data_IF_315388212649
#
_entry.id   IF_315388212649
#
_cell.length_a   1.000
_cell.length_b   1.000
_cell.length_c   1.000
_cell.angle_alpha   90.00
_cell.angle_beta   90.00
_cell.angle_gamma   90.00
#
_symmetry.space_group_name_H-M   'P 1'
#
loop_
_entity.id
_entity.type
_entity.pdbx_description
1 polymer ?
#
# COMPACT_ATOMS: atom_id res chain seq x y z
N UNK A 1 3.05 -13.09 -3.54
CA UNK A 1 3.50 -14.35 -2.96
C UNK A 1 4.23 -15.54 -1.86
N UNK A 2 5.05 -14.51 -1.24
CA UNK A 2 5.73 -15.20 -0.67
C UNK A 2 4.72 -16.23 0.87
N UNK A 3 3.62 -15.94 1.23
CA UNK A 3 3.14 -17.11 1.92
C UNK A 3 1.99 -17.28 1.20
N UNK A 4 1.28 -18.90 1.47
CA UNK A 4 -0.02 -18.71 0.81
C UNK A 4 -0.95 -18.92 1.76
N UNK A 5 -2.24 -17.79 1.13
CA UNK A 5 -2.92 -17.54 2.05
C UNK A 5 -3.89 -18.40 2.53
N UNK A 6 -4.23 -18.44 3.97
CA UNK A 6 -4.99 -19.71 4.46
C UNK A 6 -6.33 -20.28 4.19
N UNK A 7 -7.23 -19.15 3.52
CA UNK A 7 -8.30 -19.79 2.79
C UNK A 7 -8.41 -18.40 1.81
N UNK A 8 -9.42 -18.45 0.63
CA UNK A 8 -9.79 -17.51 -0.34
C UNK A 8 -8.76 -17.21 -1.54
N UNK A 9 -8.82 -16.63 -2.00
CA UNK A 9 -8.06 -16.48 -3.63
C UNK A 9 -7.36 -14.99 -3.55
N UNK A 10 -6.37 -14.90 -4.31
CA UNK A 10 -5.65 -14.13 -4.90
C UNK A 10 -5.53 -13.66 -6.43
N UNK A 11 -6.71 -13.28 -7.11
CA UNK A 11 -6.38 -13.32 -8.49
C UNK A 11 -5.39 -12.15 -9.21
N UNK A 12 -4.88 -11.95 -10.45
CA UNK A 12 -4.56 -10.80 -10.77
C UNK A 12 -4.78 -11.96 -12.52
N UNK A 13 -4.94 -10.38 -13.11
CA UNK A 13 -6.07 -10.39 -14.72
C UNK A 13 -6.75 -12.03 -14.79
N UNK A 14 -7.52 -12.12 -13.76
CA UNK A 14 -8.02 -13.62 -13.52
C UNK A 14 -7.46 -15.02 -13.28
N UNK A 15 -6.05 -14.80 -13.21
CA UNK A 15 -5.26 -15.51 -12.64
C UNK A 15 -4.97 -15.81 -11.00
N UNK A 16 -5.78 -17.15 -10.59
CA UNK A 16 -4.92 -17.41 -9.28
C UNK A 16 -3.10 -17.69 -9.22
N UNK A 17 -2.96 -16.91 -8.01
CA UNK A 17 -1.64 -16.93 -7.94
C UNK A 17 -1.38 -18.01 -7.54
N UNK A 18 -1.97 -19.18 -7.04
CA UNK A 18 -1.36 -20.26 -5.91
C UNK A 18 -1.55 -21.56 -6.90
N UNK A 19 -2.93 -21.44 -7.40
CA UNK A 19 -3.45 -22.40 -8.49
C UNK A 19 -2.15 -22.62 -10.06
N UNK A 20 -1.26 -22.06 -9.90
CA UNK A 20 -0.06 -22.21 -10.89
C UNK A 20 0.74 -23.17 -10.70
N UNK A 21 0.67 -24.07 -11.21
CA UNK A 21 1.41 -25.35 -11.02
C UNK A 21 2.85 -25.28 -12.14
N UNK A 22 2.50 -24.20 -12.75
CA UNK A 22 3.43 -24.37 -13.77
C UNK A 22 4.59 -23.05 -12.52
N UNK A 23 6.23 -23.19 -12.87
CA UNK A 23 6.76 -22.29 -12.14
C UNK A 23 7.54 -21.41 -12.77
N UNK A 24 7.41 -21.18 -14.23
CA UNK A 24 8.10 -20.46 -15.01
C UNK A 24 6.45 -19.27 -15.36
N UNK A 25 5.13 -19.69 -15.48
CA UNK A 25 3.91 -18.87 -15.31
C UNK A 25 4.27 -18.25 -13.89
N UNK A 26 4.67 -18.56 -12.89
CA UNK A 26 4.66 -18.48 -11.81
C UNK A 26 5.46 -17.34 -11.52
N UNK A 27 6.89 -17.32 -12.14
CA UNK A 27 8.00 -16.56 -12.21
C UNK A 27 7.30 -15.25 -13.03
N UNK A 28 6.78 -15.33 -13.95
CA UNK A 28 6.38 -14.18 -15.25
C UNK A 28 5.08 -13.69 -14.24
N UNK A 29 4.36 -13.85 -13.65
CA UNK A 29 3.28 -13.44 -12.46
C UNK A 29 4.24 -12.64 -11.54
N UNK A 30 4.71 -13.13 -10.56
CA UNK A 30 6.19 -12.36 -9.64
C UNK A 30 6.57 -11.19 -10.48
N UNK A 31 7.30 -11.50 -11.61
CA UNK A 31 7.45 -10.33 -12.53
C UNK A 31 6.83 -8.32 -12.43
N UNK A 32 5.75 -9.46 -12.73
CA UNK A 32 4.71 -8.34 -12.74
C UNK A 32 4.11 -7.76 -11.85
N UNK A 33 4.59 -8.39 -10.44
CA UNK A 33 3.88 -7.45 -9.12
C UNK A 33 5.48 -7.42 -7.99
N UNK A 34 5.42 -6.07 -7.88
CA UNK A 34 6.68 -5.47 -6.81
C UNK A 34 6.03 -4.87 -5.94
N UNK A 35 7.20 -5.08 -4.58
CA UNK A 35 6.82 -4.64 -3.41
C UNK A 35 7.92 -3.63 -2.80
N UNK A 36 7.24 -2.43 -2.31
CA UNK A 36 8.16 -1.37 -2.06
C UNK A 36 7.69 -1.43 0.08
N UNK A 37 9.21 -1.89 0.38
CA UNK A 37 8.85 -2.18 1.67
C UNK A 37 9.17 -1.04 2.65
N UNK A 38 8.16 -1.20 3.74
CA UNK A 38 8.06 -0.11 4.50
C UNK A 38 9.45 0.30 5.16
N UNK A 39 9.96 -0.27 5.55
CA UNK A 39 12.00 0.02 6.21
C UNK A 39 13.00 -0.08 5.26
N UNK A 40 13.51 1.10 4.51
CA UNK A 40 14.28 1.41 3.60
C UNK A 40 15.86 0.51 4.00
N UNK A 41 16.26 0.78 5.14
CA UNK A 41 17.04 0.18 5.91
C UNK A 41 17.31 -1.18 6.01
N UNK A 42 16.29 -1.80 6.34
CA UNK A 42 16.50 -3.69 6.44
C UNK A 42 15.84 -4.38 4.83
N UNK A 43 15.33 -2.98 4.20
CA UNK A 43 15.58 -3.70 3.04
C UNK A 43 16.59 -3.66 2.42
N UNK A 44 17.43 -2.86 2.21
CA UNK A 44 18.13 -3.30 1.11
C UNK A 44 19.97 -3.96 1.85
N UNK A 45 20.57 -4.95 1.30
CA UNK A 45 21.51 -5.24 2.07
C UNK A 45 22.47 -4.86 1.70
N UNK A 46 23.31 -4.10 3.39
CA UNK A 46 24.25 -2.91 3.53
C UNK A 46 25.58 -3.72 2.87
N UNK A 47 25.78 -4.98 2.70
CA UNK A 47 27.25 -5.26 1.78
C UNK A 47 27.77 -4.88 0.68
N UNK A 48 25.97 -5.01 -0.05
CA UNK A 48 25.77 -4.79 -1.53
C UNK A 48 25.70 -3.36 -1.62
N UNK A 49 26.75 -3.09 -3.33
CA UNK A 49 26.43 -1.69 -3.91
C UNK A 49 24.85 -1.73 -4.49
N UNK A 50 24.79 -0.38 -4.74
CA UNK A 50 23.57 0.18 -5.18
C UNK A 50 23.24 -0.37 -6.45
N UNK A 51 24.07 -0.33 -7.22
CA UNK A 51 24.04 -1.39 -8.82
C UNK A 51 23.45 -2.91 -8.58
N UNK A 52 24.31 -3.45 -7.74
CA UNK A 52 24.31 -4.71 -7.56
C UNK A 52 22.73 -5.24 -7.17
N UNK A 53 22.32 -4.03 -5.72
CA UNK A 53 21.17 -4.25 -5.42
C UNK A 53 19.68 -4.17 -6.48
N UNK A 54 20.16 -3.05 -7.26
CA UNK A 54 19.26 -2.86 -8.61
C UNK A 54 19.51 -3.76 -9.50
N UNK A 55 20.24 -4.11 -9.66
CA UNK A 55 20.60 -5.13 -10.83
C UNK A 55 20.35 -6.68 -10.74
N UNK A 56 20.15 -7.21 -9.20
CA UNK A 56 19.59 -8.13 -8.84
C UNK A 56 18.31 -8.57 -9.12
N UNK A 57 17.29 -7.96 -9.61
CA UNK A 57 16.07 -8.32 -10.19
C UNK A 57 15.92 -8.90 -11.49
N UNK A 58 16.80 -7.76 -11.96
CA UNK A 58 17.11 -7.64 -13.48
C UNK A 58 17.86 -9.49 -13.91
N UNK A 59 18.58 -9.54 -13.62
CA UNK A 59 19.40 -10.99 -13.33
C UNK A 59 18.50 -11.82 -13.00
N UNK A 60 17.28 -11.96 -11.97
CA UNK A 60 16.58 -13.19 -11.43
C UNK A 60 15.88 -13.19 -12.45
N UNK A 61 15.47 -12.33 -13.29
CA UNK A 61 14.15 -12.30 -14.16
C UNK A 61 14.72 -12.69 -15.82
N UNK A 62 16.19 -12.58 -15.81
CA UNK A 62 16.97 -12.47 -17.19
C UNK A 62 16.41 -11.62 -18.35
N UNK A 63 16.88 -10.11 -17.74
CA UNK A 63 15.92 -8.95 -18.40
C UNK A 63 17.16 -8.02 -18.91
N UNK A 64 18.16 -8.65 -18.82
CA UNK A 64 19.82 -8.54 -19.42
C UNK A 64 20.50 -9.24 -20.59
N UNK A 65 20.93 -9.15 -21.20
CA UNK A 65 21.82 -10.21 -22.22
C UNK A 65 23.09 -9.88 -22.03
N UNK A 66 23.61 -9.14 -21.63
CA UNK A 66 25.20 -9.28 -21.45
C UNK A 66 25.11 -7.91 -19.99
N UNK A 67 26.59 -7.49 -19.54
CA UNK A 67 26.90 -6.93 -18.47
C UNK A 67 26.77 -5.52 -19.04
N UNK A 68 27.13 -4.98 -20.33
CA UNK A 68 26.75 -3.79 -20.84
C UNK A 68 25.05 -3.28 -20.39
N UNK A 69 24.57 -3.98 -20.80
CA UNK A 69 23.27 -3.82 -21.02
C UNK A 69 22.79 -3.62 -19.34
N UNK A 70 22.91 -4.40 -18.42
CA UNK A 70 22.53 -4.49 -16.96
C UNK A 70 23.09 -3.36 -16.90
N UNK A 71 24.24 -2.58 -16.83
CA UNK A 71 24.73 -1.36 -16.15
C UNK A 71 24.24 -0.27 -16.82
N UNK A 72 23.61 -0.49 -18.31
CA UNK A 72 22.90 0.47 -19.07
C UNK A 72 21.56 0.76 -18.05
N UNK A 73 21.10 -0.47 -17.86
CA UNK A 73 19.02 -0.82 -17.47
C UNK A 73 19.37 0.47 -16.25
N UNK A 74 20.82 -0.06 -15.21
CA UNK A 74 20.96 0.15 -14.02
C UNK A 74 20.75 1.56 -13.69
N UNK A 75 21.80 2.36 -14.69
CA UNK A 75 22.14 3.89 -14.93
C UNK A 75 20.73 4.60 -15.28
N UNK A 76 20.01 4.07 -16.09
CA UNK A 76 18.66 4.57 -16.24
C UNK A 76 17.67 4.55 -14.98
N UNK A 77 17.41 3.54 -14.29
CA UNK A 77 16.37 3.34 -13.37
C UNK A 77 16.86 4.32 -12.32
N UNK A 78 18.48 4.30 -11.83
CA UNK A 78 19.41 5.65 -10.88
C UNK A 78 18.40 7.07 -11.35
N UNK A 79 18.64 7.07 -13.10
CA UNK A 79 18.32 8.20 -13.15
C UNK A 79 16.80 9.09 -13.38
N UNK A 80 16.06 7.84 -13.61
CA UNK A 80 14.58 7.64 -13.67
C UNK A 80 14.10 8.05 -11.61
N UNK A 81 14.73 7.83 -10.82
CA UNK A 81 14.64 7.96 -9.43
C UNK A 81 14.83 8.88 -8.95
N UNK A 82 15.93 10.04 -9.90
CA UNK A 82 16.51 11.31 -9.45
C UNK A 82 17.85 11.14 -8.51
N UNK A 83 18.74 9.95 -8.83
CA UNK A 83 19.64 9.99 -8.87
C UNK A 83 20.95 9.51 -10.02
N UNK A 84 22.34 10.27 -9.73
CA UNK A 84 22.88 9.61 -10.38
C UNK A 84 23.70 8.48 -10.80
N UNK A 85 23.77 8.15 -11.98
CA UNK A 85 24.39 6.49 -12.51
C UNK A 85 25.62 6.53 -11.67
N UNK A 86 26.62 7.28 -11.43
CA UNK A 86 27.67 6.53 -10.98
C UNK A 86 27.32 6.61 -9.13
N UNK A 87 26.41 6.80 -8.68
CA UNK A 87 25.75 6.22 -7.35
C UNK A 87 25.45 4.62 -7.56
N UNK A 88 25.47 4.10 -8.65
CA UNK A 88 25.69 2.81 -8.78
C UNK A 88 27.09 1.77 -7.76
N UNK A 89 27.76 2.48 -7.63
CA UNK A 89 29.25 2.04 -6.89
C UNK A 89 29.31 2.23 -5.68
N UNK A 90 28.43 2.89 -5.00
CA UNK A 90 28.20 3.34 -3.66
C UNK A 90 27.74 2.40 -2.36
N UNK A 91 27.50 2.44 -1.34
CA UNK A 91 26.52 1.21 -0.59
C UNK A 91 25.85 2.19 -0.31
N UNK A 92 24.81 0.91 0.27
CA UNK A 92 23.54 2.02 1.29
C UNK A 92 23.79 2.74 2.10
N UNK A 93 24.74 2.53 2.76
CA UNK A 93 24.81 3.82 4.13
C UNK A 93 25.41 5.18 3.55
N UNK A 94 26.03 5.03 2.29
CA UNK A 94 26.43 6.43 2.29
C UNK A 94 24.99 7.72 1.84
N UNK A 95 24.08 6.92 1.45
CA UNK A 95 22.79 7.78 1.02
C UNK A 95 21.91 8.49 2.49
N UNK A 96 21.10 9.67 2.46
CA UNK A 96 20.21 9.48 3.37
C UNK A 96 18.91 8.78 3.14
N UNK A 97 18.08 8.68 3.82
CA UNK A 97 16.82 8.29 4.06
C UNK A 97 15.84 8.26 2.80
N UNK A 98 15.48 9.44 2.12
CA UNK A 98 15.10 9.74 1.02
C UNK A 98 15.79 9.27 -0.04
N UNK A 99 17.03 9.20 -0.06
CA UNK A 99 17.88 8.91 -1.06
C UNK A 99 17.82 6.91 -1.17
N UNK A 100 17.12 6.38 0.07
CA UNK A 100 17.48 5.20 0.17
C UNK A 100 15.92 4.48 -0.46
N UNK A 101 14.91 5.61 0.09
CA UNK A 101 13.95 4.60 -0.77
C UNK A 101 13.36 4.99 -2.22
N UNK A 102 14.53 6.21 -2.51
CA UNK A 102 14.30 6.33 -4.29
C UNK A 102 15.25 5.07 -4.88
N UNK A 103 16.16 4.29 -4.09
CA UNK A 103 16.69 2.49 -4.55
C UNK A 103 16.10 2.26 -4.33
N UNK A 104 14.87 1.90 -3.23
CA UNK A 104 14.39 0.94 -3.03
C UNK A 104 12.93 1.16 -4.08
N UNK A 105 12.56 2.44 -4.74
CA UNK A 105 11.84 2.55 -5.72
C UNK A 105 13.13 1.72 -6.93
N UNK A 106 14.26 2.43 -7.36
CA UNK A 106 14.37 1.75 -8.85
C UNK A 106 14.50 0.11 -8.53
N UNK A 107 14.76 -0.66 -7.64
CA UNK A 107 15.21 -2.04 -7.23
C UNK A 107 13.47 -2.51 -7.69
N UNK A 108 12.09 -1.94 -7.21
CA UNK A 108 11.32 -2.28 -7.35
C UNK A 108 10.54 -2.26 -8.77
N UNK A 109 11.36 -1.46 -9.51
CA UNK A 109 11.36 -0.96 -10.91
C UNK A 109 12.07 -1.98 -11.78
N UNK A 110 12.90 -2.54 -11.41
CA UNK A 110 13.93 -3.06 -12.05
C UNK A 110 13.68 -4.58 -12.81
N UNK A 111 11.80 -4.52 -12.50
CA UNK A 111 11.24 -6.24 -12.86
C UNK A 111 10.67 -5.71 -14.36
N UNK A 112 10.65 -4.07 -14.46
CA UNK A 112 9.29 -3.58 -15.09
C UNK A 112 8.24 -4.43 -15.21
N UNK A 113 7.82 -4.05 -13.78
CA UNK A 113 6.27 -4.45 -12.65
C UNK A 113 5.14 -3.59 -13.43
N UNK A 114 3.84 -4.00 -13.73
CA UNK A 114 2.75 -3.31 -14.02
C UNK A 114 2.09 -3.21 -13.21
N UNK A 115 2.22 -3.73 -11.43
CA UNK A 115 1.53 -3.68 -10.02
C UNK A 115 3.01 -3.85 -9.40
N UNK A 116 2.49 -2.32 -8.47
CA UNK A 116 3.21 -1.91 -7.10
C UNK A 116 2.72 -1.98 -5.93
N UNK A 117 2.97 -3.23 -4.67
CA UNK A 117 2.54 -2.71 -3.26
C UNK A 117 3.05 -2.04 -3.15
N UNK A 118 2.88 -1.18 -2.30
CA UNK A 118 3.61 0.23 -1.37
C UNK A 118 3.22 0.16 -0.37
N UNK A 119 4.06 -0.40 0.89
CA UNK A 119 4.00 -0.46 2.40
C UNK A 119 4.09 0.34 3.12
N UNK A 120 3.74 1.03 3.51
CA UNK A 120 4.08 2.79 4.30
C UNK A 120 5.07 3.19 3.54
N UNK A 121 5.38 3.48 2.49
CA UNK A 121 6.77 4.26 1.51
C UNK A 121 7.02 4.77 2.23
N UNK A 122 6.65 5.79 2.96
CA UNK A 122 7.28 7.12 3.02
C UNK A 122 6.97 7.00 4.94
N UNK A 123 6.76 6.40 5.56
CA UNK A 123 6.60 6.53 7.18
C UNK A 123 7.87 6.89 7.67
N UNK A 124 8.96 6.26 7.78
CA UNK A 124 10.15 6.37 8.08
C UNK A 124 10.87 7.92 7.71
N UNK A 125 10.17 8.77 6.96
CA UNK A 125 10.86 10.05 5.80
C UNK A 125 10.54 11.36 6.87
N UNK A 126 11.11 12.08 7.11
CA UNK A 126 10.40 13.48 7.30
C UNK A 126 9.14 14.31 6.28
N UNK A 127 8.44 15.00 6.70
CA UNK A 127 7.27 15.36 5.94
C UNK A 127 8.02 16.16 4.30
N UNK A 128 9.33 16.36 4.50
CA UNK A 128 9.30 17.63 2.92
C UNK A 128 10.08 16.27 2.11
N UNK A 129 10.64 15.21 2.77
CA UNK A 129 11.32 14.01 1.85
C UNK A 129 9.99 13.36 1.59
N UNK A 130 9.22 12.98 2.29
CA UNK A 130 8.13 11.83 2.57
C UNK A 130 7.06 12.66 0.79
N UNK A 131 6.82 14.13 1.19
CA UNK A 131 6.23 14.87 -0.48
C UNK A 131 6.92 14.71 -1.58
N UNK A 132 8.35 14.53 -1.74
CA UNK A 132 9.27 14.61 -2.51
C UNK A 132 8.97 12.94 -3.07
N UNK A 133 9.05 11.99 -2.68
CA UNK A 133 9.10 10.74 -2.73
C UNK A 133 7.39 10.62 -3.30
N UNK A 134 5.87 11.09 -2.93
CA UNK A 134 5.39 10.51 -3.19
C UNK A 134 5.09 11.58 -4.33
N UNK A 135 5.47 12.55 -4.48
CA UNK A 135 5.06 13.10 -6.39
C UNK A 135 5.93 12.05 -7.33
N UNK A 136 7.32 11.78 -6.75
CA UNK A 136 8.02 10.90 -7.74
C UNK A 136 7.16 9.72 -7.80
N UNK A 137 6.42 9.37 -6.86
CA UNK A 137 5.88 7.54 -7.03
C UNK A 137 4.40 8.36 -7.96
N UNK A 138 4.18 9.65 -7.93
CA UNK A 138 2.98 9.84 -9.02
C UNK A 138 3.49 10.24 -10.27
N UNK A 139 4.39 10.54 -10.63
CA UNK A 139 4.96 10.99 -11.67
C UNK A 139 5.54 9.62 -12.56
N UNK A 140 5.98 8.31 -11.94
CA UNK A 140 6.47 7.36 -12.49
C UNK A 140 5.06 6.43 -12.38
N UNK A 141 4.04 6.74 -11.69
CA UNK A 141 2.66 6.03 -11.98
C UNK A 141 1.82 6.34 -13.31
N UNK A 142 2.08 7.63 -13.65
CA UNK A 142 2.31 8.42 -14.86
C UNK A 142 2.47 8.19 -16.28
N UNK A 143 4.29 7.89 -16.08
CA UNK A 143 4.71 7.35 -17.31
C UNK A 143 5.35 6.55 -17.42
N UNK A 144 4.70 5.34 -16.27
CA UNK A 144 5.10 3.79 -16.55
C UNK A 144 3.78 3.10 -16.61
N UNK A 145 2.74 4.04 -16.23
CA UNK A 145 1.26 3.44 -16.44
C UNK A 145 1.18 2.15 -15.34
N UNK A 146 1.81 2.54 -14.19
CA UNK A 146 2.05 1.56 -12.60
C UNK A 146 0.56 1.88 -12.26
N UNK A 147 0.18 0.24 -11.47
CA UNK A 147 -1.19 0.27 -10.54
C UNK A 147 -0.06 0.29 -9.29
N UNK A 148 -0.96 0.82 -8.17
CA UNK A 148 -0.17 0.84 -6.91
C UNK A 148 -1.75 -0.12 -6.07
N UNK A 149 -0.50 -0.19 -5.13
CA UNK A 149 -1.75 -1.18 -3.81
C UNK A 149 -0.87 -0.44 -2.83
N UNK A 150 -1.56 1.12 -2.68
CA UNK A 150 -0.99 2.26 -1.26
C UNK A 150 -1.47 1.49 0.20
N UNK A 151 -0.60 1.27 0.78
CA UNK A 151 -0.93 1.21 2.48
C UNK A 151 -0.36 2.18 2.94
N UNK A 152 -1.20 2.61 4.18
CA UNK A 152 -1.06 3.81 4.52
C UNK A 152 -1.83 4.06 6.14
N UNK A 153 -0.78 4.64 7.03
CA UNK A 153 -2.14 5.14 8.18
C UNK A 153 -2.17 6.25 8.44
N UNK A 154 -1.60 7.67 7.11
CA UNK A 154 -1.48 9.02 7.02
C UNK A 154 -2.13 9.07 5.80
N UNK A 155 -3.55 9.73 6.45
CA UNK A 155 -4.81 9.79 5.31
C UNK A 155 -4.65 10.63 4.26
N UNK A 156 -3.52 11.87 4.74
CA UNK A 156 -3.67 13.35 3.84
C UNK A 156 -2.50 12.68 2.58
N UNK A 157 -2.08 11.61 3.18
CA UNK A 157 -0.83 10.75 2.03
C UNK A 157 -2.18 9.66 1.53
N UNK A 158 -2.75 9.17 2.07
CA UNK A 158 -3.58 8.62 1.10
C UNK A 158 -4.92 9.00 0.66
N UNK A 159 -5.05 10.38 1.01
CA UNK A 159 -6.25 11.40 0.02
C UNK A 159 -5.06 11.73 -1.54
N UNK A 160 -4.13 12.07 -1.31
CA UNK A 160 -3.25 12.47 -2.35
C UNK A 160 -2.83 11.37 -3.49
N UNK A 161 -2.54 10.26 -2.96
CA UNK A 161 -2.49 9.32 -3.87
C UNK A 161 -3.23 8.50 -4.44
N UNK A 162 -4.31 7.93 -3.65
CA UNK A 162 -5.40 7.12 -4.24
C UNK A 162 -6.40 7.61 -4.66
N UNK A 163 -7.14 6.81 -5.82
CA UNK A 163 -8.48 6.77 -6.49
C UNK A 163 -9.32 6.27 -6.23
N UNK A 164 -9.05 5.19 -4.70
CA UNK A 164 -10.31 4.54 -4.32
C UNK A 164 -9.54 4.16 -2.87
N UNK A 165 -10.39 3.85 -1.74
CA UNK A 165 -9.66 3.80 -0.60
C UNK A 165 -10.28 2.64 0.05
N UNK A 166 -9.75 1.51 0.62
CA UNK A 166 -10.05 0.51 1.61
C UNK A 166 -10.06 0.94 2.80
N UNK A 167 -11.00 1.18 4.06
CA UNK A 167 -10.56 1.39 5.32
C UNK A 167 -10.86 0.25 5.87
N UNK A 168 -9.66 -0.48 6.66
CA UNK A 168 -9.59 -1.80 7.27
C UNK A 168 -9.15 -1.37 9.10
N UNK A 169 -10.11 -2.47 9.33
CA UNK A 169 -10.05 -2.42 11.08
C UNK A 169 -10.04 -3.88 11.42
N UNK A 170 -9.01 -4.29 12.24
CA UNK A 170 -8.59 -5.33 12.95
C UNK A 170 -8.46 -6.35 11.41
N UNK A 171 -7.95 -6.32 10.72
CA UNK A 171 -7.60 -7.11 9.60
C UNK A 171 -8.47 -7.26 8.42
N UNK A 172 -9.70 -6.89 8.74
CA UNK A 172 -10.90 -6.31 7.81
C UNK A 172 -11.47 -5.38 7.10
N UNK A 173 -11.85 -5.56 6.12
CA UNK A 173 -11.82 -4.27 5.30
C UNK A 173 -13.58 -3.56 5.64
N UNK A 174 -13.29 -2.49 6.12
CA UNK A 174 -14.97 -2.42 6.92
C UNK A 174 -15.32 -1.35 6.35
N UNK A 175 -15.07 -0.33 4.89
CA UNK A 175 -15.48 0.94 3.79
C UNK A 175 -14.54 0.68 2.91
N UNK A 176 -15.02 0.78 1.65
CA UNK A 176 -14.66 0.88 0.64
C UNK A 176 -15.26 1.73 -0.52
N UNK A 177 -14.58 3.02 -0.98
CA UNK A 177 -15.12 3.71 -1.17
C UNK A 177 -13.88 4.56 -2.78
N UNK A 178 -14.45 5.63 -3.60
CA UNK A 178 -13.99 6.86 -4.03
C UNK A 178 -13.43 7.57 -3.10
N UNK A 179 -12.12 7.98 -3.10
CA UNK A 179 -11.62 8.66 -2.67
C UNK A 179 -12.13 10.30 -2.19
N UNK A 180 -12.84 10.63 -2.86
CA UNK A 180 -13.73 12.12 -2.69
C UNK A 180 -14.99 11.61 -1.91
N UNK A 181 -15.46 10.47 -2.09
CA UNK A 181 -16.55 10.40 -1.56
C UNK A 181 -16.58 9.85 -0.10
N UNK A 182 -15.34 9.11 0.12
CA UNK A 182 -14.98 8.51 1.43
C UNK A 182 -14.59 10.09 2.25
N UNK A 183 -14.08 11.05 2.05
CA UNK A 183 -13.70 11.89 2.48
C UNK A 183 -14.85 13.20 3.01
N UNK A 184 -16.13 12.58 2.00
CA UNK A 184 -17.33 13.82 2.02
C UNK A 184 -18.34 13.15 2.81
N UNK A 185 -18.33 11.87 3.20
CA UNK A 185 -19.53 11.46 3.33
C UNK A 185 -19.14 9.49 3.83
N UNK A 186 -18.08 9.80 4.86
CA UNK A 186 -17.90 8.33 5.58
C UNK A 186 -18.92 7.98 5.65
N UNK A 187 -19.47 6.60 5.46
CA UNK A 187 -20.82 5.79 6.30
C UNK A 187 -20.09 4.93 7.77
N UNK A 188 -19.32 4.44 7.14
CA UNK A 188 -19.15 3.25 8.37
C UNK A 188 -18.75 4.29 9.95
N UNK A 189 -19.11 3.79 10.84
CA UNK A 189 -18.44 4.49 12.15
C UNK A 189 -17.19 4.90 12.20
N UNK A 190 -16.18 3.52 12.36
CA UNK A 190 -14.89 3.70 12.51
C UNK A 190 -14.19 4.68 11.30
N UNK A 191 -14.37 4.83 10.09
CA UNK A 191 -14.15 5.72 8.78
C UNK A 191 -14.47 7.11 9.41
N UNK A 192 -15.56 7.04 9.61
CA UNK A 192 -16.02 8.82 10.44
C UNK A 192 -15.15 9.24 11.81
N UNK A 193 -15.15 8.10 12.25
CA UNK A 193 -13.91 8.73 13.76
C UNK A 193 -12.32 9.07 12.90
N UNK A 194 -12.07 8.21 11.97
CA UNK A 194 -10.50 8.12 11.40
C UNK A 194 -10.66 9.84 10.92
N UNK A 195 -11.70 10.33 10.28
CA UNK A 195 -11.76 11.16 9.48
C UNK A 195 -11.87 12.29 10.28
N UNK A 196 -12.51 12.29 11.64
CA UNK A 196 -12.62 13.41 12.15
C UNK A 196 -11.15 13.35 13.34
N UNK A 197 -10.59 12.46 13.25
CA UNK A 197 -9.30 12.94 13.92
C UNK A 197 -7.87 13.64 13.16
N UNK A 198 -8.48 13.57 11.56
CA UNK A 198 -7.27 14.47 10.94
C UNK A 198 -8.16 16.01 11.19
N UNK A 199 -6.39 16.89 11.59
CA UNK A 199 -6.69 18.38 11.65
C UNK A 199 -7.03 18.71 10.21
N UNK A 200 -8.13 19.22 10.17
CA UNK A 200 -8.49 20.10 8.96
C UNK A 200 -8.23 21.85 9.54
N UNK A 201 -7.26 22.21 8.84
CA UNK A 201 -6.86 23.91 9.21
C UNK A 201 -7.89 24.53 8.88
N UNK A 202 -8.95 24.23 8.09
CA UNK A 202 -10.15 24.99 8.08
C UNK A 202 -11.24 24.95 9.62
N UNK A 203 -10.78 23.72 9.94
CA UNK A 203 -12.09 23.45 11.17
C UNK A 203 -11.03 23.84 12.59
N UNK A 204 -10.95 24.96 12.87
CA UNK A 204 -10.71 25.57 14.15
C UNK A 204 -11.74 25.60 14.94
N UNK A 205 -11.81 25.00 15.98
CA UNK A 205 -13.11 24.83 16.86
C UNK A 205 -14.22 23.94 16.90
N UNK A 206 -14.26 23.06 16.67
CA UNK A 206 -14.70 22.23 16.59
C UNK A 206 -14.37 21.09 18.35
N UNK A 207 -14.83 21.12 18.68
CA UNK A 207 -14.63 19.66 19.62
C UNK A 207 -14.23 18.52 18.99
N UNK A 208 -13.02 17.85 19.54
CA UNK A 208 -12.86 16.46 18.85
C UNK A 208 -13.66 15.59 19.81
N UNK A 209 -14.64 14.83 19.35
CA UNK A 209 -14.94 13.58 20.16
C UNK A 209 -13.91 12.53 20.24
N UNK A 210 -13.18 12.32 21.02
CA UNK A 210 -12.33 11.46 21.53
C UNK A 210 -12.90 10.39 21.56
N UNK A 211 -12.79 8.96 20.78
CA UNK A 211 -13.19 7.87 20.60
C UNK A 211 -12.73 7.44 21.88
N UNK A 212 -13.73 6.78 22.73
CA UNK A 212 -13.52 6.26 24.26
C UNK A 212 -13.16 4.86 23.81
N UNK A 213 -12.34 3.61 24.48
CA UNK A 213 -12.28 2.54 24.43
C UNK A 213 -11.31 2.10 24.01
N UNK A 214 -10.42 1.10 24.29
CA UNK A 214 -9.36 0.52 23.91
C UNK A 214 -9.27 -0.15 22.39
N UNK A 215 -8.12 -0.09 21.78
CA UNK A 215 -8.18 -1.17 20.60
C UNK A 215 -8.41 -2.81 21.36
N UNK A 216 -9.43 -3.42 20.66
CA UNK A 216 -9.31 -5.29 21.32
C UNK A 216 -8.15 -5.80 20.49
N UNK A 217 -7.97 -6.84 21.38
CA UNK A 217 -6.66 -7.74 20.64
C UNK A 217 -6.55 -8.11 19.22
N UNK A 218 -6.03 -8.40 18.22
CA UNK A 218 -6.01 -8.40 17.24
C UNK A 218 -5.85 -9.71 17.17
N UNK A 219 -5.12 -10.47 18.02
CA UNK A 219 -5.17 -12.09 17.99
C UNK A 219 -6.65 -12.46 18.02
N UNK A 220 -7.52 -12.15 19.11
CA UNK A 220 -8.80 -12.24 19.64
C UNK A 220 -9.84 -11.44 19.53
N UNK A 221 -10.14 -11.20 18.05
CA UNK A 221 -11.26 -10.61 17.73
C UNK A 221 -12.56 -10.24 18.58
N UNK A 222 -13.15 -9.10 18.93
CA UNK A 222 -14.19 -9.14 19.69
C UNK A 222 -15.67 -9.69 18.29
N UNK A 223 -16.65 -10.79 18.84
CA UNK A 223 -17.58 -11.84 18.20
C UNK A 223 -18.40 -10.18 17.54
N UNK A 224 -18.87 -11.47 16.10
CA UNK A 224 -19.65 -10.37 15.54
C UNK A 224 -18.95 -9.19 14.64
N UNK A 225 -19.28 -7.98 14.71
CA UNK A 225 -18.30 -6.52 14.36
C UNK A 225 -17.58 -6.30 14.99
N UNK A 226 -16.04 -6.65 14.31
CA UNK A 226 -15.30 -5.99 15.28
C UNK A 226 -15.21 -4.81 15.86
N UNK A 227 -15.41 -3.61 15.59
CA UNK A 227 -15.52 -2.78 16.19
C UNK A 227 -16.91 -2.28 16.92
N UNK A 228 -17.66 -3.38 17.13
CA UNK A 228 -18.43 -3.47 18.16
C UNK A 228 -18.48 -2.64 19.71
N UNK A 229 -17.16 -3.43 20.19
CA UNK A 229 -16.81 -2.38 21.30
C UNK A 229 -16.84 -0.67 21.80
N UNK A 230 -16.28 -0.53 20.22
CA UNK A 230 -15.96 1.36 20.08
C UNK A 230 -17.31 2.19 19.96
N UNK A 231 -18.04 1.30 19.03
CA UNK A 231 -19.15 1.57 17.98
C UNK A 231 -20.20 2.53 18.77
N UNK A 232 -20.57 4.11 18.37
CA UNK A 232 -21.63 4.54 19.18
C UNK A 232 -23.08 4.46 18.72
N UNK A 233 -23.08 3.18 18.15
CA UNK A 233 -24.68 3.03 17.22
C UNK A 233 -24.08 1.18 17.22
N UNK A 234 -23.79 0.96 18.01
CA UNK A 234 -23.32 -0.42 18.68
C UNK A 234 -25.27 -1.19 18.89
N UNK A 235 -25.84 -2.36 18.78
CA UNK A 235 -27.08 -2.96 18.26
C UNK A 235 -26.48 -4.27 18.54
N UNK A 236 -27.51 -5.31 19.34
CA UNK A 236 -27.52 -6.29 19.88
C UNK A 236 -26.51 -7.10 18.46
N UNK A 237 -27.57 -7.10 17.33
CA UNK A 237 -26.95 -7.81 16.27
C UNK A 237 -25.49 -7.60 16.17
N UNK A 238 -24.65 -6.33 15.87
CA UNK A 238 -23.11 -6.05 16.34
C UNK A 238 -21.98 -7.25 17.16
N UNK A 239 -22.97 -7.84 17.87
CA UNK A 239 -22.46 -8.22 18.97
C UNK A 239 -22.28 -10.11 18.62
N UNK A 240 -22.97 -10.13 17.72
CA UNK A 240 -23.13 -11.89 17.58
C UNK A 240 -22.56 -12.22 16.14
N UNK A 241 -23.48 -11.36 15.09
CA UNK A 241 -23.31 -11.47 13.46
C UNK A 241 -21.82 -10.41 12.37
N UNK A 242 -20.96 -11.25 12.45
CA UNK A 242 -20.22 -10.25 11.40
C UNK A 242 -20.95 -9.70 10.24
N UNK A 243 -20.54 -7.92 9.80
CA UNK A 243 -21.77 -7.33 9.07
C UNK A 243 -20.50 -7.83 8.08
N UNK A 244 -21.71 -8.71 6.53
CA UNK A 244 -20.99 -8.46 5.29
C UNK A 244 -21.07 -6.92 4.42
N UNK A 245 -19.96 -6.96 3.61
CA UNK A 245 -20.00 -5.93 2.78
C UNK A 245 -20.72 -5.92 2.28
N UNK A 246 -21.92 -4.74 2.14
CA UNK A 246 -23.09 -4.53 0.95
C UNK A 246 -22.83 -4.83 -0.94
N UNK A 247 -23.45 -4.80 -1.49
CA UNK A 247 -22.79 -5.38 -2.85
C UNK A 247 -22.63 -4.30 -3.55
N UNK A 248 -21.75 -4.73 -4.31
CA UNK A 248 -20.80 -3.96 -5.42
C UNK A 248 -19.62 -3.06 -5.10
N UNK A 249 -19.04 -3.82 -4.07
CA UNK A 249 -17.72 -3.76 -3.50
C UNK A 249 -16.58 -3.75 -4.33
N UNK A 250 -16.72 -4.93 -5.67
CA UNK A 250 -15.98 -5.04 -6.89
C UNK A 250 -15.95 -4.17 -7.72
N UNK A 251 -16.75 -2.89 -7.67
CA UNK A 251 -17.01 -1.77 -8.74
C UNK A 251 -16.24 -0.83 -8.28
N UNK A 252 -15.49 -0.06 -9.36
CA UNK A 252 -14.78 0.96 -8.84
C UNK A 252 -15.50 2.11 -8.62
N UNK A 253 -16.61 2.18 -8.82
CA UNK A 253 -17.61 3.28 -8.58
C UNK A 253 -18.08 3.32 -7.28
N UNK A 254 -18.50 2.17 -6.90
CA UNK A 254 -19.30 1.44 -5.62
C UNK A 254 -18.71 2.07 -4.33
N UNK A 255 -19.74 2.78 -3.50
CA UNK A 255 -19.30 2.80 -2.30
C UNK A 255 -19.97 2.03 -1.34
N UNK A 256 -19.25 0.77 -0.92
CA UNK A 256 -19.63 -0.59 -0.07
C UNK A 256 -18.91 -0.47 1.51
N UNK A 257 -19.65 -0.85 2.51
CA UNK A 257 -19.55 -0.71 3.84
C UNK A 257 -20.08 -2.19 4.61
N UNK A 258 -19.21 -2.66 5.35
CA UNK A 258 -19.71 -3.46 6.35
C UNK A 258 -20.06 -3.12 7.44
N UNK A 259 -21.38 -2.98 7.52
CA UNK A 259 -22.24 -2.15 8.70
C UNK A 259 -23.62 -2.88 8.84
N UNK A 260 -24.07 -3.28 10.01
CA UNK A 260 -25.35 -3.39 10.36
C UNK A 260 -26.29 -2.25 10.37
N UNK A 261 -25.89 -1.04 11.49
CA UNK A 261 -26.91 0.29 10.89
C UNK A 261 -27.04 0.88 9.96
N UNK A 262 -25.72 0.74 8.99
CA UNK A 262 -25.64 1.40 7.58
C UNK A 262 -26.80 0.56 6.62
N UNK A 263 -26.56 -0.34 6.97
CA UNK A 263 -27.80 -1.21 5.59
C UNK A 263 -29.24 -1.61 6.30
N UNK A 264 -29.47 -1.16 7.52
CA UNK A 264 -30.87 -0.77 8.03
C UNK A 264 -31.37 0.80 8.32
N UNK A 265 -30.70 1.89 8.26
CA UNK A 265 -31.10 2.88 7.84
C UNK A 265 -30.70 3.70 6.39
#
# INVERSE_FOLDING_TARGET
GLLEPTGGRVTIDGVDMWSLADADKRQALRRRIQMIFQDPYASLNPRWRVGSIIADPIRAFGLATDRAELEHQVGDLLRLVGLDPADAAKYPHEFSGGQRQRICIARALSSKPEFLVADEPTSALDVSVQAQILNLMRELQDRLGLTYLFISHNLAVVRHMAARIGVMYLGRVVEMAPTQELFRAPRHPYARMLLDAVPDLAMTGRPRKMVEGEIPNPISPPPGCAFNPRCPHAMERCRCEVPEMSAGATSLAAHAVACHAVAEG
#
